data_IF_105771999924
#
_entry.id   IF_105771999924
#
_cell.length_a   1.000
_cell.length_b   1.000
_cell.length_c   1.000
_cell.angle_alpha   90.00
_cell.angle_beta   90.00
_cell.angle_gamma   90.00
#
_symmetry.space_group_name_H-M   'P 1'
#
loop_
_entity.id
_entity.type
_entity.pdbx_description
1 polymer ?
#
# COMPACT_ATOMS: atom_id res chain seq x y z
N UNK A 1 8.61 -12.52 16.24
CA UNK A 1 7.91 -11.08 16.28
C UNK A 1 8.03 -10.39 15.41
N UNK A 2 9.91 -10.13 15.69
CA UNK A 2 10.84 -8.87 14.73
C UNK A 2 11.04 -9.36 13.07
N UNK A 3 10.95 -10.88 12.94
CA UNK A 3 11.13 -11.42 11.81
C UNK A 3 9.40 -11.54 11.04
N UNK A 4 8.61 -11.24 11.56
CA UNK A 4 7.44 -11.36 11.29
C UNK A 4 6.87 -9.66 10.53
N UNK A 5 6.79 -9.01 11.71
CA UNK A 5 6.83 -7.79 11.39
C UNK A 5 7.71 -7.31 10.02
N UNK A 6 9.49 -7.54 10.29
CA UNK A 6 10.32 -7.38 9.01
C UNK A 6 9.55 -7.46 7.68
N UNK A 7 9.02 -9.10 7.79
CA UNK A 7 8.26 -9.24 6.16
C UNK A 7 7.08 -8.83 5.98
N UNK A 8 6.51 -8.28 6.58
CA UNK A 8 5.25 -7.29 6.36
C UNK A 8 5.53 -6.12 6.38
N UNK A 9 6.57 -5.32 6.45
CA UNK A 9 6.81 -3.70 6.39
C UNK A 9 7.72 -4.04 4.98
N UNK A 10 8.67 -4.93 4.53
CA UNK A 10 8.99 -5.17 3.59
C UNK A 10 8.55 -5.58 2.28
N UNK A 11 7.37 -6.16 2.55
CA UNK A 11 6.33 -6.78 1.77
C UNK A 11 5.59 -5.55 1.08
N UNK A 12 4.95 -4.66 1.94
CA UNK A 12 4.18 -3.54 1.25
C UNK A 12 5.17 -2.42 0.68
N UNK A 13 6.35 -2.27 1.08
CA UNK A 13 7.19 -1.35 0.53
C UNK A 13 7.92 -2.22 -1.00
N UNK A 14 7.80 -2.90 -0.89
CA UNK A 14 8.51 -3.71 -2.42
C UNK A 14 7.02 -3.99 -3.26
N UNK A 15 5.99 -4.05 -2.62
CA UNK A 15 4.78 -4.07 -3.58
C UNK A 15 4.24 -2.43 -3.79
N UNK A 16 4.74 -1.67 -3.44
CA UNK A 16 4.28 -0.52 -3.70
C UNK A 16 5.56 0.26 -4.59
N UNK A 17 6.91 -0.30 -4.42
CA UNK A 17 7.66 0.53 -5.57
C UNK A 17 7.56 -0.29 -6.44
N UNK A 18 7.46 -1.07 -6.88
CA UNK A 18 6.68 -2.32 -8.31
C UNK A 18 6.93 -0.92 -9.04
N UNK A 19 7.52 -1.62 -10.32
CA UNK A 19 7.12 -0.92 -11.83
C UNK A 19 5.68 -1.51 -12.26
N UNK A 20 4.77 -0.64 -12.66
CA UNK A 20 3.39 -0.77 -12.58
C UNK A 20 3.31 -1.87 -14.34
N UNK A 21 4.36 -0.67 -15.17
CA UNK A 21 4.06 -1.67 -16.49
C UNK A 21 4.80 -2.78 -16.56
N UNK A 22 6.17 -2.57 -16.09
CA UNK A 22 6.69 -4.22 -15.91
C UNK A 22 5.76 -5.29 -15.41
N UNK A 23 5.53 -4.88 -14.03
CA UNK A 23 4.50 -5.73 -13.30
C UNK A 23 2.84 -6.46 -14.49
N UNK A 24 2.62 -5.32 -15.35
CA UNK A 24 1.30 -5.85 -16.44
C UNK A 24 2.03 -6.84 -17.40
N UNK A 25 2.99 -6.00 -18.32
CA UNK A 25 3.91 -6.91 -19.05
C UNK A 25 4.17 -8.62 -18.36
N UNK A 26 4.37 -8.20 -17.18
CA UNK A 26 4.61 -9.46 -17.04
C UNK A 26 3.56 -10.98 -16.98
N UNK A 27 2.82 -10.13 -16.12
CA UNK A 27 1.36 -10.82 -15.61
C UNK A 27 0.17 -11.67 -17.52
N UNK A 28 0.67 -10.26 -18.50
CA UNK A 28 0.51 -10.67 -19.42
C UNK A 28 0.99 -12.21 -19.93
N UNK A 29 2.32 -11.81 -19.91
CA UNK A 29 3.29 -13.53 -20.62
C UNK A 29 2.80 -14.66 -19.82
N UNK A 30 1.77 -14.28 -18.67
CA UNK A 30 1.32 -15.58 -17.93
C UNK A 30 2.16 -16.26 -17.01
N UNK A 31 3.18 -15.14 -16.13
CA UNK A 31 3.69 -15.19 -14.67
C UNK A 31 2.59 -15.16 -13.91
N UNK A 32 2.55 -16.64 -12.98
CA UNK A 32 1.54 -16.73 -12.30
C UNK A 32 2.27 -15.65 -10.69
N UNK A 33 3.39 -15.36 -10.38
CA UNK A 33 3.43 -14.31 -9.12
C UNK A 33 3.17 -12.90 -9.87
N UNK A 34 3.40 -12.53 -10.81
CA UNK A 34 3.05 -11.16 -11.59
C UNK A 34 1.64 -11.06 -11.73
N UNK A 35 0.67 -12.19 -11.40
CA UNK A 35 -0.63 -12.14 -11.53
C UNK A 35 -1.06 -11.76 -10.50
N UNK A 36 -0.92 -12.66 -9.68
CA UNK A 36 -1.34 -12.87 -8.56
C UNK A 36 -0.93 -11.05 -7.78
N UNK A 37 0.52 -10.41 -7.81
CA UNK A 37 1.10 -9.59 -7.45
C UNK A 37 -0.18 -7.91 -7.88
N UNK A 38 -0.38 -8.00 -9.03
CA UNK A 38 -1.30 -7.31 -10.12
C UNK A 38 -2.34 -7.30 -9.32
N UNK A 39 -2.86 -8.82 -8.77
CA UNK A 39 -4.51 -8.54 -8.73
C UNK A 39 -4.71 -8.13 -6.96
N UNK A 40 -2.94 -8.15 -5.93
CA UNK A 40 -3.56 -7.49 -4.58
C UNK A 40 -3.68 -5.89 -4.79
N UNK A 41 -2.58 -5.69 -6.14
CA UNK A 41 -2.15 -4.09 -5.73
C UNK A 41 -3.49 -3.34 -6.74
N UNK A 42 -4.45 -3.96 -7.42
CA UNK A 42 -5.93 -3.49 -7.51
C UNK A 42 -6.40 -2.66 -6.82
N UNK A 43 -6.31 -3.03 -5.48
CA UNK A 43 -7.31 -2.49 -4.11
C UNK A 43 -5.62 -2.14 -3.00
N UNK A 44 -4.95 -1.04 -3.60
CA UNK A 44 -3.65 -1.00 -2.77
C UNK A 44 -4.23 -0.73 -1.13
N UNK A 45 -5.31 0.15 -1.06
CA UNK A 45 -5.87 0.69 0.31
C UNK A 45 -5.74 -0.76 1.49
N UNK A 46 -6.59 -1.77 0.83
CA UNK A 46 -6.49 -3.53 1.38
C UNK A 46 -5.37 -3.89 1.54
N UNK A 47 -4.35 -4.15 0.94
CA UNK A 47 -2.90 -3.68 1.15
C UNK A 47 -2.48 -3.50 2.19
N UNK A 48 -2.43 -2.29 2.30
CA UNK A 48 -1.72 -1.72 3.44
C UNK A 48 -2.32 -1.54 4.41
N UNK A 49 -3.84 -1.50 4.63
CA UNK A 49 -4.45 -2.31 5.86
C UNK A 49 -4.36 -3.35 6.71
N UNK A 50 -3.75 -4.25 5.55
CA UNK A 50 -3.46 -5.78 6.52
C UNK A 50 -2.33 -5.57 6.86
N UNK A 51 -1.41 -5.01 5.70
CA UNK A 51 0.17 -5.19 6.26
C UNK A 51 0.18 -4.22 7.68
N UNK A 52 -0.53 -3.39 7.78
CA UNK A 52 -0.44 -2.11 9.16
C UNK A 52 -1.36 -2.80 10.24
N UNK A 53 -2.20 -3.47 10.46
CA UNK A 53 -2.69 -4.78 11.21
C UNK A 53 -1.47 -5.61 11.57
N UNK A 54 -1.29 -6.18 10.69
CA UNK A 54 -0.55 -7.14 11.03
C UNK A 54 1.02 -6.92 11.58
N UNK A 55 1.57 -6.28 10.95
CA UNK A 55 2.69 -4.91 11.33
C UNK A 55 2.51 -4.46 13.15
N UNK A 56 1.47 -3.81 13.11
CA UNK A 56 0.46 -3.37 14.49
C UNK A 56 0.23 -3.99 15.66
N UNK A 57 -0.49 -5.34 15.69
CA UNK A 57 -0.43 -6.54 16.17
C UNK A 57 0.87 -7.16 16.74
N UNK A 58 1.60 -7.48 15.89
CA UNK A 58 3.13 -8.25 15.82
C UNK A 58 3.93 -7.47 17.29
N UNK A 59 3.89 -5.97 16.32
CA UNK A 59 4.66 -4.57 17.39
C UNK A 59 4.09 -4.71 19.31
N UNK A 60 2.78 -4.78 19.29
CA UNK A 60 1.69 -4.81 20.48
C UNK A 60 2.40 -6.03 21.00
N UNK A 61 2.22 -7.00 20.39
CA UNK A 61 2.32 -8.48 21.07
C UNK A 61 3.53 -8.40 21.70
N UNK A 62 4.60 -7.77 21.04
CA UNK A 62 6.07 -8.00 21.23
C UNK A 62 6.36 -7.14 22.25
N UNK A 63 6.21 -6.03 22.52
CA UNK A 63 6.06 -4.80 23.27
C UNK A 63 5.32 -5.31 24.87
N UNK A 64 4.18 -5.79 24.86
CA UNK A 64 3.44 -7.11 25.92
C UNK A 64 4.67 -8.07 26.01
N UNK A 65 4.73 -8.71 25.67
CA UNK A 65 5.81 -9.75 25.87
C UNK A 65 7.05 -9.56 26.47
N UNK A 66 7.82 -8.33 25.80
CA UNK A 66 8.84 -7.60 26.16
C UNK A 66 8.80 -7.10 27.78
N UNK A 67 7.58 -6.43 27.57
CA UNK A 67 7.08 -5.65 28.93
C UNK A 67 7.56 -6.93 30.30
N UNK A 68 6.55 -7.93 30.64
CA UNK A 68 6.58 -8.93 31.12
C UNK A 68 7.73 -9.67 31.63
N UNK A 69 8.60 -10.11 30.37
CA UNK A 69 9.57 -10.51 30.63
C UNK A 69 10.54 -9.38 31.11
N UNK A 70 11.14 -8.07 31.11
CA UNK A 70 11.40 -7.16 31.88
C UNK A 70 11.05 -7.19 32.95
N UNK A 71 9.53 -7.01 32.95
CA UNK A 71 9.78 -6.73 34.77
C UNK A 71 9.80 -8.07 35.77
N UNK A 72 9.97 -9.10 34.77
CA UNK A 72 10.45 -10.45 35.49
C UNK A 72 11.51 -10.70 35.85
N UNK A 73 12.56 -10.24 35.12
CA UNK A 73 14.30 -9.97 34.78
C UNK A 73 14.54 -9.14 35.72
N UNK A 74 13.88 -7.77 36.03
CA UNK A 74 14.82 -6.52 36.67
C UNK A 74 13.89 -5.75 37.24
N UNK A 75 12.53 -5.78 37.59
CA UNK A 75 11.71 -5.11 37.92
C UNK A 75 11.47 -4.01 37.07
N UNK A 76 10.97 -2.61 37.65
CA UNK A 76 11.17 -1.86 36.79
C UNK A 76 11.85 -0.96 36.17
N UNK A 77 12.96 -1.28 36.24
CA UNK A 77 14.17 -1.13 35.72
C UNK A 77 14.40 -2.05 34.45
N UNK A 78 14.04 -3.23 34.69
CA UNK A 78 13.82 -4.55 33.35
C UNK A 78 12.86 -3.87 32.07
N UNK A 79 11.49 -3.44 32.59
CA UNK A 79 10.92 -2.53 31.73
C UNK A 79 10.97 -1.58 31.20
N UNK A 80 11.87 -0.85 31.38
CA UNK A 80 12.40 0.26 31.01
C UNK A 80 13.28 -0.02 30.22
N UNK A 81 14.43 -0.68 29.92
CA UNK A 81 15.70 -1.19 29.25
C UNK A 81 14.73 -2.09 28.18
N UNK A 82 14.20 -3.62 28.71
CA UNK A 82 13.57 -4.18 27.80
C UNK A 82 12.63 -3.28 26.69
N UNK A 83 12.25 -2.12 26.83
CA UNK A 83 11.11 -1.45 25.89
C UNK A 83 12.53 -0.42 25.26
N UNK A 84 13.52 0.31 25.52
CA UNK A 84 14.39 0.58 24.81
C UNK A 84 14.78 -0.25 23.71
N UNK A 85 15.61 -0.81 24.51
CA UNK A 85 16.32 -2.34 23.60
C UNK A 85 15.03 -2.79 22.38
N UNK A 86 13.79 -3.27 22.73
CA UNK A 86 13.12 -3.85 21.84
C UNK A 86 12.22 -2.69 20.37
N UNK A 87 12.37 -1.62 20.99
CA UNK A 87 12.18 -0.78 20.42
C UNK A 87 13.44 -0.07 19.45
N UNK A 88 14.31 -0.31 19.45
CA UNK A 88 15.72 -0.01 18.77
C UNK A 88 15.82 -1.37 17.92
N UNK A 89 15.38 -2.35 18.20
CA UNK A 89 15.17 -3.56 17.63
C UNK A 89 14.16 -3.80 16.46
N UNK A 90 13.29 -3.10 16.83
CA UNK A 90 11.92 -3.19 15.98
C UNK A 90 12.09 -1.92 14.90
N UNK A 91 12.87 -1.01 15.55
CA UNK A 91 13.13 0.13 14.00
C UNK A 91 13.69 -0.11 13.35
N UNK A 92 14.85 -0.62 13.70
CA UNK A 92 15.89 -1.17 12.82
C UNK A 92 15.96 -2.50 12.05
N UNK A 93 15.81 -3.65 12.13
CA UNK A 93 15.39 -4.45 12.18
C UNK A 93 13.92 -5.69 11.79
N UNK A 94 13.19 -4.74 11.85
CA UNK A 94 11.46 -4.68 11.64
C UNK A 94 11.22 -3.77 10.89
N UNK A 95 11.73 -2.47 10.35
CA UNK A 95 11.29 -1.73 10.18
C UNK A 95 11.95 -1.15 9.20
N UNK A 96 13.36 -0.03 9.29
CA UNK A 96 13.75 0.69 8.42
C UNK A 96 14.70 -0.65 7.26
N UNK A 97 15.43 -1.30 7.91
CA UNK A 97 16.47 -1.94 7.01
C UNK A 97 15.14 -2.84 6.41
N UNK A 98 14.33 -3.53 6.68
CA UNK A 98 13.57 -4.58 5.38
C UNK A 98 13.04 -3.85 4.51
N UNK A 99 12.31 -2.70 4.64
CA UNK A 99 11.77 -1.35 3.86
C UNK A 99 12.94 -1.04 2.90
N UNK A 100 13.91 -0.85 3.23
CA UNK A 100 15.21 -0.63 2.48
C UNK A 100 15.64 -1.25 1.51
N UNK A 101 15.38 -2.57 1.87
CA UNK A 101 15.84 -3.72 0.88
C UNK A 101 14.92 -3.57 0.05
N UNK A 102 13.69 -3.60 0.42
CA UNK A 102 12.23 -4.02 -0.36
C UNK A 102 12.09 -3.17 -1.41
N UNK A 103 12.88 -1.45 -1.00
CA UNK A 103 12.58 -0.59 -1.95
C UNK A 103 13.49 -0.91 -3.01
N UNK A 104 14.89 -1.26 -2.67
CA UNK A 104 16.25 -1.76 -3.75
C UNK A 104 15.66 -2.97 -4.50
N UNK A 105 14.88 -3.91 -4.15
CA UNK A 105 14.94 -5.40 -4.53
C UNK A 105 13.27 -5.46 -4.39
N UNK A 106 12.36 -4.78 -5.37
CA UNK A 106 10.98 -4.53 -5.18
C UNK A 106 10.63 -6.16 -5.69
N UNK A 107 11.02 -6.38 -6.78
CA UNK A 107 10.64 -7.84 -7.68
C UNK A 107 10.70 -9.01 -6.59
N UNK A 108 12.34 -9.38 -6.54
CA UNK A 108 12.36 -10.35 -5.21
C UNK A 108 11.83 -10.45 -4.11
N UNK A 109 11.15 -9.07 -3.71
CA UNK A 109 10.03 -9.43 -2.30
C UNK A 109 9.12 -9.35 -2.80
N UNK A 110 8.31 -8.39 -3.71
CA UNK A 110 6.52 -8.35 -3.79
C UNK A 110 6.25 -10.09 -4.15
N UNK A 111 6.85 -10.40 -5.38
CA UNK A 111 6.66 -11.68 -5.69
C UNK A 111 6.47 -12.86 -4.80
N UNK A 112 7.47 -12.89 -4.41
CA UNK A 112 7.20 -14.28 -3.46
C UNK A 112 6.53 -14.23 -1.85
N UNK A 113 6.43 -12.88 -1.97
CA UNK A 113 5.18 -12.40 -0.50
C UNK A 113 3.81 -12.20 -1.41
N UNK A 114 3.45 -12.26 -2.43
CA UNK A 114 2.38 -12.53 -2.53
C UNK A 114 1.33 -13.89 -2.79
N UNK A 115 2.65 -14.87 -2.50
CA UNK A 115 2.23 -16.74 -2.40
C UNK A 115 1.45 -16.20 -0.51
N UNK A 116 1.98 -15.42 0.05
CA UNK A 116 1.59 -15.24 1.95
C UNK A 116 0.62 -14.40 1.78
N UNK A 117 0.37 -13.15 0.90
CA UNK A 117 -0.29 -12.05 0.89
C UNK A 117 -1.75 -12.34 0.31
N UNK A 118 -1.61 -13.12 -0.42
CA UNK A 118 -3.19 -13.10 -0.85
C UNK A 118 -4.09 -13.72 -0.45
N UNK A 119 -4.11 -15.48 0.00
CA UNK A 119 -4.62 -16.10 1.11
C UNK A 119 -5.48 -15.07 2.43
N UNK A 120 -3.67 -14.24 3.11
CA UNK A 120 -3.95 -13.37 4.18
C UNK A 120 -5.00 -12.61 3.82
N UNK A 121 -5.08 -11.86 3.02
CA UNK A 121 -5.82 -10.80 2.29
C UNK A 121 -7.20 -11.36 2.47
N UNK A 122 -7.50 -12.33 1.68
CA UNK A 122 -8.64 -12.90 2.02
C UNK A 122 -9.43 -13.61 3.70
N UNK A 123 -8.83 -13.63 4.26
CA UNK A 123 -9.15 -14.10 5.78
C UNK A 123 -8.80 -12.81 6.53
N UNK A 124 -8.69 -11.67 6.35
CA UNK A 124 -8.22 -10.50 7.05
C UNK A 124 -9.14 -9.67 6.46
N UNK A 125 -9.91 -9.66 5.46
CA UNK A 125 -11.11 -8.63 5.03
C UNK A 125 -11.90 -8.77 5.45
N UNK A 126 -12.91 -9.06 6.61
CA UNK A 126 -13.67 -8.95 7.36
C UNK A 126 -13.24 -7.44 8.44
N UNK A 127 -11.92 -7.60 8.54
CA UNK A 127 -11.22 -7.08 10.02
C UNK A 127 -10.89 -5.45 8.72
N UNK A 128 -10.52 -5.46 7.98
CA UNK A 128 -9.89 -5.22 6.97
C UNK A 128 -10.97 -3.74 6.69
N UNK A 129 -12.13 -4.57 6.33
CA UNK A 129 -14.03 -3.44 6.10
C UNK A 129 -14.30 -3.09 7.29
N UNK A 130 -14.38 -3.81 8.53
CA UNK A 130 -14.72 -3.14 9.69
C UNK A 130 -13.85 -1.84 9.80
N UNK A 131 -12.42 -2.06 10.32
CA UNK A 131 -11.45 -0.86 9.70
C UNK A 131 -11.93 0.30 9.03
N UNK A 132 -12.38 0.22 7.64
CA UNK A 132 -12.27 1.20 6.56
C UNK A 132 -13.86 1.84 6.75
N UNK A 133 -14.78 0.69 7.20
CA UNK A 133 -15.80 1.53 7.45
C UNK A 133 -15.61 2.38 8.42
N UNK A 134 -15.38 2.10 9.94
CA UNK A 134 -14.99 3.01 10.82
C UNK A 134 -14.49 4.44 10.60
N UNK A 135 -13.21 4.37 9.27
CA UNK A 135 -12.65 5.52 9.39
C UNK A 135 -13.36 6.02 8.81
N UNK A 136 -14.16 5.83 7.47
CA UNK A 136 -15.13 6.73 6.64
C UNK A 136 -16.13 7.19 7.16
N UNK A 137 -17.01 6.48 8.32
CA UNK A 137 -17.78 7.54 9.10
C UNK A 137 -17.18 8.25 9.96
N UNK A 138 -15.79 8.42 10.48
CA UNK A 138 -15.17 8.95 11.08
C UNK A 138 -14.92 10.46 9.92
N UNK A 139 -14.31 10.03 8.99
CA UNK A 139 -14.29 11.21 7.52
C UNK A 139 -15.79 12.01 7.65
N UNK A 140 -17.21 10.82 7.21
CA UNK A 140 -17.97 11.42 7.22
C UNK A 140 -18.87 12.86 8.32
N UNK A 141 -18.54 12.37 9.73
CA UNK A 141 -18.57 13.14 10.80
C UNK A 141 -17.42 14.14 10.71
N UNK A 142 -16.37 14.31 9.98
CA UNK A 142 -15.75 15.55 9.92
C UNK A 142 -16.34 16.61 8.74
N UNK A 143 -16.68 15.73 7.83
CA UNK A 143 -17.64 16.60 6.63
C UNK A 143 -16.57 16.55 5.45
N UNK A 144 -15.22 15.13 5.51
CA UNK A 144 -14.51 14.56 4.37
C UNK A 144 -15.79 13.67 3.92
N UNK A 145 -15.99 14.64 2.17
CA UNK A 145 -16.29 13.30 0.94
C UNK A 145 -15.11 13.01 0.81
N UNK A 146 -15.45 11.53 1.15
CA UNK A 146 -14.12 10.10 0.49
C UNK A 146 -14.87 9.83 -0.94
N UNK A 147 -14.78 10.65 -1.93
CA UNK A 147 -15.26 10.04 -3.27
C UNK A 147 -13.47 9.56 -3.92
N UNK A 148 -12.31 9.74 -3.48
CA UNK A 148 -11.63 8.67 -3.70
C UNK A 148 -11.66 7.15 -3.98
N UNK A 149 -12.14 6.82 -4.82
CA UNK A 149 -11.74 5.71 -5.78
C UNK A 149 -10.47 6.49 -6.74
N UNK A 150 -9.41 5.61 -6.04
CA UNK A 150 -8.08 5.53 -6.27
C UNK A 150 -8.53 4.16 -7.74
N UNK A 151 -9.06 4.95 -8.78
CA UNK A 151 -9.44 4.61 -10.07
C UNK A 151 -8.94 5.58 -10.63
N UNK A 152 -7.64 5.56 -11.66
CA UNK A 152 -6.75 6.40 -12.42
C UNK A 152 -7.25 6.85 -13.81
N UNK A 153 -8.91 7.02 -13.65
CA UNK A 153 -9.96 8.00 -14.08
C UNK A 153 -9.35 9.31 -14.22
N UNK A 154 -8.30 9.76 -14.83
CA UNK A 154 -8.31 11.25 -14.34
C UNK A 154 -10.14 11.66 -15.06
N UNK A 155 -10.09 13.12 -14.11
CA UNK A 155 -11.71 13.44 -14.56
C UNK A 155 -11.40 14.45 -15.81
N UNK A 156 -12.79 14.19 -16.33
CA UNK A 156 -12.45 14.98 -17.71
C UNK A 156 -12.49 16.37 -17.73
N UNK A 157 -12.34 17.12 -16.58
CA UNK A 157 -11.93 18.28 -16.25
C UNK A 157 -10.78 18.81 -15.73
N UNK A 158 -9.65 17.30 -15.09
CA UNK A 158 -8.16 17.20 -15.34
C UNK A 158 -7.57 17.33 -16.93
N UNK A 159 -8.01 16.30 -17.51
CA UNK A 159 -7.95 16.26 -19.01
C UNK A 159 -8.04 17.68 -19.05
N UNK A 160 -9.00 18.47 -19.24
CA UNK A 160 -9.36 19.70 -19.77
C UNK A 160 -8.52 20.84 -19.76
N UNK A 161 -8.37 20.64 -18.04
CA UNK A 161 -6.92 21.62 -17.40
C UNK A 161 -5.56 21.61 -17.67
N UNK A 162 -5.05 20.10 -18.04
CA UNK A 162 -3.94 19.73 -18.76
C UNK A 162 -3.79 20.38 -19.83
N UNK A 163 -4.30 20.21 -20.95
CA UNK A 163 -4.70 20.56 -22.23
C UNK A 163 -4.55 22.08 -22.96
N UNK A 164 -5.58 22.26 -21.65
CA UNK A 164 -5.31 24.35 -21.32
C UNK A 164 -4.38 24.78 -20.89
N UNK A 165 -3.54 24.20 -20.21
CA UNK A 165 -1.91 24.47 -19.62
C UNK A 165 -1.03 24.35 -20.79
N UNK A 166 -1.48 22.79 -21.26
CA UNK A 166 -0.45 22.77 -22.59
C UNK A 166 -0.06 24.01 -23.31
N UNK A 167 -1.21 24.84 -23.37
CA UNK A 167 -0.89 26.06 -24.67
C UNK A 167 0.29 26.36 -25.13
N UNK A 168 1.30 26.14 -24.52
CA UNK A 168 2.48 26.87 -24.59
C UNK A 168 3.14 26.23 -26.07
N UNK A 169 3.25 24.57 -25.84
CA UNK A 169 3.53 24.02 -26.70
C UNK A 169 2.81 23.47 -27.67
N UNK A 170 1.86 23.71 -27.86
CA UNK A 170 0.88 22.94 -28.48
C UNK A 170 0.50 23.50 -30.01
N UNK A 171 0.60 23.79 -30.87
CA UNK A 171 0.03 24.43 -31.90
C UNK A 171 -1.73 24.67 -31.74
N UNK A 172 -2.56 25.51 -31.92
CA UNK A 172 -4.25 25.43 -31.58
C UNK A 172 -4.85 24.35 -32.90
N UNK A 173 -4.37 24.36 -34.29
CA UNK A 173 -4.48 23.37 -34.97
C UNK A 173 -4.65 21.87 -34.25
N UNK A 174 -3.69 21.20 -33.62
CA UNK A 174 -4.01 19.72 -32.60
C UNK A 174 -4.70 19.91 -31.83
N UNK A 175 -5.11 21.14 -31.35
CA UNK A 175 -6.06 20.75 -30.06
C UNK A 175 -7.05 20.68 -31.04
N UNK A 176 -8.04 21.53 -31.79
CA UNK A 176 -9.25 21.08 -32.07
C UNK A 176 -9.41 19.78 -32.76
N UNK A 177 -8.35 19.32 -33.38
CA UNK A 177 -8.58 18.09 -33.76
C UNK A 177 -8.94 16.69 -32.59
N UNK A 178 -7.75 16.80 -31.32
CA UNK A 178 -8.01 16.01 -29.80
C UNK A 178 -9.44 16.18 -29.24
N UNK A 179 -9.97 17.69 -29.49
CA UNK A 179 -11.27 17.83 -29.46
C UNK A 179 -12.70 17.14 -29.93
N UNK A 180 -12.65 16.92 -30.95
CA UNK A 180 -13.30 17.00 -31.88
C UNK A 180 -13.55 15.09 -31.84
N UNK A 181 -12.54 14.58 -31.32
CA UNK A 181 -12.21 12.86 -31.48
C UNK A 181 -12.90 12.66 -30.07
N UNK A 182 -12.49 13.27 -29.05
CA UNK A 182 -13.35 13.08 -28.19
C UNK A 182 -14.74 13.38 -27.41
N UNK A 183 -15.53 14.37 -28.69
CA UNK A 183 -17.12 14.72 -28.44
C UNK A 183 -17.22 13.68 -29.71
N UNK A 184 -16.64 13.07 -30.58
CA UNK A 184 -16.88 11.64 -30.88
C UNK A 184 -17.50 10.29 -30.80
N UNK A 185 -16.54 10.33 -29.72
CA UNK A 185 -16.61 8.87 -28.63
C UNK A 185 -17.79 9.00 -27.72
N UNK A 186 -18.33 10.15 -27.41
CA UNK A 186 -19.87 10.89 -26.78
C UNK A 186 -20.79 10.47 -27.61
N UNK A 187 -20.94 10.32 -28.97
CA UNK A 187 -21.86 10.25 -29.67
C UNK A 187 -22.41 8.40 -30.25
N UNK A 188 -21.77 7.57 -30.31
CA UNK A 188 -21.53 6.36 -30.48
C UNK A 188 -22.79 5.73 -29.42
N UNK A 189 -23.51 6.05 -28.56
CA UNK A 189 -24.37 5.64 -27.55
C UNK A 189 -25.31 5.69 -27.49
#
# INVERSE_FOLDING_TARGET
>A
MVVISAYFSGSETGMMTLNRYRLRHMAKQGNRSAKRVEKLLRKPDRLISLVLIGNNLVNILASALGTIVGMRLYGDAGVAIATGVLTFVVLVFAEVLPKTIAALYPEKVAYPSSFLLAPLQILMMPLVWLLNAITRMLMRMMGIKTDIVVSGSLSKEELRTIVHESRSQISRRNQDMLLSVLDLEKNDR
#
